data_IF_772475664373
#
_entry.id   IF_772475664373
#
_cell.length_a   1.000
_cell.length_b   1.000
_cell.length_c   1.000
_cell.angle_alpha   90.00
_cell.angle_beta   90.00
_cell.angle_gamma   90.00
#
_symmetry.space_group_name_H-M   'P 1'
#
loop_
_entity.id
_entity.type
_entity.pdbx_description
1 polymer ?
#
# COMPACT_ATOMS: atom_id res chain seq x y z
N UNK A 1 1.09 34.87 25.28
CA UNK A 1 -0.06 35.53 26.08
C UNK A 1 -0.64 34.15 26.08
N UNK A 2 -1.06 33.79 27.28
CA UNK A 2 -1.81 33.13 27.62
C UNK A 2 -3.29 33.65 28.16
N UNK A 3 -4.09 33.21 27.30
CA UNK A 3 -5.72 33.51 28.32
C UNK A 3 -6.41 32.10 28.55
N UNK A 4 -6.48 32.01 29.74
CA UNK A 4 -7.16 30.59 30.46
C UNK A 4 -8.99 31.64 30.31
N UNK A 5 -9.74 30.95 29.79
CA UNK A 5 -10.96 31.17 29.95
C UNK A 5 -12.11 29.97 29.70
N UNK A 6 -13.45 30.11 30.44
CA UNK A 6 -14.28 29.15 30.09
C UNK A 6 -15.03 29.48 29.13
N UNK A 7 -15.08 28.92 27.99
CA UNK A 7 -15.85 28.76 26.67
C UNK A 7 -17.06 28.31 26.25
N UNK A 8 -18.33 28.44 25.87
CA UNK A 8 -19.59 28.00 25.50
C UNK A 8 -19.35 27.85 23.98
N UNK A 9 -19.43 26.91 23.05
CA UNK A 9 -19.54 27.34 21.46
C UNK A 9 -21.07 27.24 21.13
N UNK A 10 -21.59 28.70 20.87
CA UNK A 10 -22.62 28.44 20.50
C UNK A 10 -22.30 28.53 19.01
N UNK A 11 -23.40 27.88 18.21
CA UNK A 11 -22.94 27.06 16.68
C UNK A 11 -24.55 27.00 16.10
N UNK A 12 -24.74 27.71 15.28
CA UNK A 12 -25.85 27.81 14.22
C UNK A 12 -26.65 26.52 14.02
N UNK A 13 -25.84 25.89 13.37
CA UNK A 13 -26.23 24.21 13.40
C UNK A 13 -27.24 23.79 14.19
N UNK A 14 -27.52 24.21 15.56
CA UNK A 14 -27.91 23.75 16.83
C UNK A 14 -29.17 24.78 16.63
N UNK A 15 -30.75 24.78 17.06
CA UNK A 15 -31.63 25.32 16.94
C UNK A 15 -31.74 26.00 18.54
N UNK A 16 -32.35 27.16 18.35
CA UNK A 16 -32.29 28.14 20.08
C UNK A 16 -33.33 27.33 20.87
N UNK A 17 -34.41 27.14 20.30
CA UNK A 17 -35.44 26.57 20.69
C UNK A 17 -35.81 24.89 20.38
N UNK A 18 -34.71 24.14 21.08
CA UNK A 18 -35.58 22.80 21.11
C UNK A 18 -34.46 22.09 21.64
N UNK A 19 -34.51 21.18 22.95
CA UNK A 19 -34.32 19.96 23.81
C UNK A 19 -34.62 18.99 22.89
N UNK A 20 -34.15 18.77 21.84
CA UNK A 20 -34.27 17.55 21.04
C UNK A 20 -33.42 17.63 19.28
N UNK A 21 -32.58 18.06 19.23
CA UNK A 21 -31.55 17.33 18.37
C UNK A 21 -30.20 17.55 17.93
N UNK A 22 -29.35 16.98 18.60
CA UNK A 22 -28.09 16.04 18.05
C UNK A 22 -27.59 15.12 18.92
N UNK A 23 -28.60 14.47 19.51
CA UNK A 23 -27.83 13.08 20.18
C UNK A 23 -28.82 12.26 20.64
N UNK A 24 -29.66 11.17 19.16
CA UNK A 24 -30.71 10.86 19.82
C UNK A 24 -30.43 9.22 20.44
N UNK A 25 -28.88 9.23 20.53
CA UNK A 25 -28.70 8.01 21.82
C UNK A 25 -28.53 8.25 22.97
N UNK A 26 -28.35 9.98 23.32
CA UNK A 26 -28.32 9.96 24.81
C UNK A 26 -29.84 10.21 25.22
N UNK A 27 -31.03 10.91 24.46
CA UNK A 27 -32.04 11.04 24.55
C UNK A 27 -33.11 10.04 24.88
N UNK A 28 -32.91 8.76 24.54
CA UNK A 28 -33.88 7.91 25.17
C UNK A 28 -33.90 7.49 26.68
N UNK A 29 -32.74 7.27 27.27
CA UNK A 29 -32.67 7.11 28.58
C UNK A 29 -31.86 7.97 29.01
N UNK A 30 -30.79 8.65 29.17
CA UNK A 30 -29.80 9.59 29.81
C UNK A 30 -29.31 11.20 29.80
N UNK A 31 -30.80 11.66 30.07
CA UNK A 31 -31.03 12.90 30.12
C UNK A 31 -29.89 13.72 30.89
N UNK A 32 -29.65 13.06 32.18
CA UNK A 32 -28.85 13.67 32.82
C UNK A 32 -27.40 13.73 32.82
N UNK A 33 -27.22 12.37 31.67
CA UNK A 33 -25.56 12.53 31.19
C UNK A 33 -25.78 13.76 30.02
N UNK A 34 -27.06 13.87 29.44
CA UNK A 34 -26.91 14.77 28.34
C UNK A 34 -26.90 16.12 28.78
N UNK A 35 -26.99 16.40 29.77
CA UNK A 35 -26.77 17.61 30.32
C UNK A 35 -26.33 18.41 31.07
N UNK A 36 -25.11 17.03 31.37
CA UNK A 36 -23.44 17.06 31.57
C UNK A 36 -23.05 17.46 30.81
N UNK A 37 -22.85 16.69 29.62
CA UNK A 37 -21.92 16.75 28.09
C UNK A 37 -22.42 18.49 27.52
N UNK A 38 -23.35 18.70 27.08
CA UNK A 38 -23.99 20.08 27.03
C UNK A 38 -23.42 21.05 27.68
N UNK A 39 -23.20 21.20 28.65
CA UNK A 39 -22.83 22.01 30.21
C UNK A 39 -21.51 22.03 30.36
N UNK A 40 -20.95 20.89 29.89
CA UNK A 40 -19.65 20.70 30.09
C UNK A 40 -18.66 22.25 29.68
N UNK A 41 -17.91 22.65 30.51
CA UNK A 41 -16.93 23.76 30.39
C UNK A 41 -15.93 23.52 29.54
N UNK A 42 -15.72 23.72 28.28
CA UNK A 42 -14.20 23.68 27.43
C UNK A 42 -13.20 24.54 27.97
N UNK A 43 -11.77 23.67 28.59
CA UNK A 43 -11.03 24.69 28.51
C UNK A 43 -9.99 24.56 27.06
N UNK A 44 -10.11 26.17 26.92
CA UNK A 44 -9.67 26.22 24.88
C UNK A 44 -8.56 26.88 25.51
N UNK A 45 -7.24 25.99 24.99
CA UNK A 45 -6.08 27.25 24.66
C UNK A 45 -5.89 27.70 22.89
N UNK A 46 -5.96 28.78 23.19
CA UNK A 46 -5.39 29.91 22.13
C UNK A 46 -4.28 29.74 21.44
N UNK A 47 -3.76 29.33 20.50
CA UNK A 47 -1.98 29.32 20.08
C UNK A 47 -1.81 29.82 18.72
N UNK A 48 -0.86 31.11 19.12
CA UNK A 48 -0.48 31.29 17.57
C UNK A 48 0.90 31.00 17.15
N UNK A 49 1.29 30.60 15.96
CA UNK A 49 2.93 30.21 15.63
C UNK A 49 2.87 30.01 14.33
N UNK A 50 4.04 29.58 13.81
CA UNK A 50 3.79 28.80 11.72
C UNK A 50 3.31 27.45 12.21
N UNK A 51 2.62 27.08 10.62
CA UNK A 51 2.16 25.39 10.67
C UNK A 51 3.10 24.61 11.23
N UNK A 52 4.31 24.73 11.28
CA UNK A 52 5.15 23.20 11.90
C UNK A 52 4.82 23.45 13.14
N UNK A 53 4.48 24.29 14.15
CA UNK A 53 4.63 24.61 15.43
C UNK A 53 3.54 24.31 15.80
N UNK A 54 2.49 24.69 15.35
CA UNK A 54 1.01 24.34 15.34
C UNK A 54 0.60 22.90 15.53
N UNK A 55 1.05 22.14 14.19
CA UNK A 55 1.32 20.48 14.31
C UNK A 55 2.40 19.92 15.70
N UNK A 56 3.62 20.34 15.99
CA UNK A 56 4.28 19.81 17.48
C UNK A 56 3.09 20.10 18.57
N UNK A 57 2.64 21.16 18.33
CA UNK A 57 1.54 21.38 19.37
C UNK A 57 0.31 20.07 19.76
N UNK A 58 -0.30 20.08 18.30
CA UNK A 58 -1.61 19.19 18.28
C UNK A 58 -0.81 17.88 18.36
N UNK A 59 0.08 17.85 17.90
CA UNK A 59 0.67 16.05 18.14
C UNK A 59 1.18 15.92 20.05
N UNK A 60 1.50 16.65 20.42
CA UNK A 60 1.89 16.49 22.24
C UNK A 60 0.51 16.53 22.90
N UNK A 61 -0.41 17.24 22.39
CA UNK A 61 -1.97 17.98 23.38
C UNK A 61 -2.48 16.02 22.92
N UNK A 62 -2.54 15.52 21.74
CA UNK A 62 -3.09 14.25 21.71
C UNK A 62 -2.63 13.14 21.78
N UNK A 63 -1.74 12.97 22.54
CA UNK A 63 -0.61 11.94 23.22
C UNK A 63 -1.21 11.43 24.43
N UNK A 64 -2.15 11.94 25.03
CA UNK A 64 -3.04 11.55 25.75
C UNK A 64 -4.47 10.89 25.81
N UNK A 65 -4.53 9.58 25.15
CA UNK A 65 -5.93 9.05 24.56
C UNK A 65 -5.78 7.65 23.41
N UNK A 66 -6.69 8.20 22.54
CA UNK A 66 -5.96 7.11 21.57
C UNK A 66 -5.60 7.83 20.55
N UNK A 67 -4.31 7.45 20.16
CA UNK A 67 -3.58 8.41 19.31
C UNK A 67 -4.29 8.96 18.13
N UNK A 68 -3.93 9.85 17.94
CA UNK A 68 -4.21 10.50 16.80
C UNK A 68 -3.26 9.61 15.39
N UNK A 69 -3.70 9.59 14.24
CA UNK A 69 -2.79 9.05 13.30
C UNK A 69 -2.30 10.46 12.48
N UNK A 70 -1.48 9.98 11.58
CA UNK A 70 -0.99 10.97 11.05
C UNK A 70 -1.69 11.94 9.97
N UNK A 71 -2.41 11.66 9.53
CA UNK A 71 -3.55 12.02 8.70
C UNK A 71 -4.69 12.86 9.49
N UNK A 72 -4.90 12.50 10.57
CA UNK A 72 -5.98 13.24 11.66
C UNK A 72 -5.00 13.96 12.16
N UNK A 73 -3.83 14.13 12.56
CA UNK A 73 -3.17 15.36 12.46
C UNK A 73 -2.65 16.28 11.85
N UNK A 74 -2.34 16.22 10.46
CA UNK A 74 -2.72 17.02 9.39
C UNK A 74 -3.92 17.85 8.55
N UNK A 75 -4.67 17.02 8.81
CA UNK A 75 -5.98 17.97 9.10
C UNK A 75 -6.07 18.65 10.10
N UNK A 76 -5.16 19.12 11.30
CA UNK A 76 -5.96 20.14 12.07
C UNK A 76 -4.96 21.60 11.71
N UNK A 77 -3.29 21.53 10.57
CA UNK A 77 -3.26 22.29 9.98
C UNK A 77 -3.88 22.93 9.26
N UNK A 78 -4.21 21.56 7.81
CA UNK A 78 -4.72 21.85 6.82
C UNK A 78 -6.38 22.45 6.21
N UNK A 79 -7.12 22.88 7.07
CA UNK A 79 -8.35 23.00 7.14
C UNK A 79 -9.28 23.89 6.18
N UNK A 80 -10.36 23.31 5.55
CA UNK A 80 -10.72 23.98 4.14
C UNK A 80 -11.80 23.21 4.02
N UNK A 81 -12.53 24.03 2.92
CA UNK A 81 -13.84 23.50 1.62
C UNK A 81 -13.23 22.74 1.28
N UNK A 82 -12.06 22.15 0.47
CA UNK A 82 -11.66 20.72 -0.04
C UNK A 82 -11.12 19.95 1.07
N UNK A 83 -10.64 20.37 2.30
CA UNK A 83 -10.31 18.94 3.12
C UNK A 83 -11.75 18.37 2.96
N UNK A 84 -13.01 19.12 3.80
CA UNK A 84 -14.35 18.91 3.77
C UNK A 84 -14.84 17.88 2.95
N UNK A 85 -14.95 18.49 1.85
CA UNK A 85 -15.57 17.51 0.75
C UNK A 85 -14.32 16.20 0.11
N UNK A 86 -13.30 16.57 0.44
CA UNK A 86 -12.49 15.17 0.52
C UNK A 86 -12.73 14.11 1.71
N UNK A 87 -12.96 14.27 3.06
CA UNK A 87 -13.60 13.57 3.83
C UNK A 87 -14.57 12.85 3.92
N UNK A 88 -15.68 13.77 2.90
CA UNK A 88 -16.70 13.22 2.83
C UNK A 88 -16.77 12.18 1.65
N UNK A 89 -16.05 11.81 0.83
CA UNK A 89 -15.48 10.63 -0.20
C UNK A 89 -14.39 9.31 0.43
N UNK A 90 -13.53 10.25 1.20
CA UNK A 90 -12.66 9.36 1.77
C UNK A 90 -12.76 8.39 3.11
N UNK A 91 -13.64 9.36 4.04
CA UNK A 91 -13.33 8.99 6.05
C UNK A 91 -15.06 8.61 6.07
N UNK A 92 -16.26 8.46 5.37
CA UNK A 92 -17.53 7.90 5.51
C UNK A 92 -17.59 6.61 4.89
N UNK A 93 -18.36 5.85 5.37
CA UNK A 93 -19.06 4.74 5.13
C UNK A 93 -19.61 3.97 3.37
N UNK A 94 -20.42 5.16 3.44
CA UNK A 94 -21.00 5.16 1.79
C UNK A 94 -19.88 6.73 1.19
N UNK A 95 -18.91 6.85 1.86
CA UNK A 95 -18.06 7.68 0.80
C UNK A 95 -17.71 6.89 -0.78
N UNK A 96 -17.59 7.60 -1.95
CA UNK A 96 -17.47 7.33 -2.57
C UNK A 96 -15.91 6.48 -3.13
N UNK A 97 -14.94 6.66 -2.43
CA UNK A 97 -13.70 6.62 -2.67
C UNK A 97 -13.40 5.23 -1.66
N UNK A 98 -14.28 5.47 -0.58
CA UNK A 98 -14.30 4.10 0.44
C UNK A 98 -14.83 2.76 -0.49
N UNK A 99 -16.32 2.96 -0.79
CA UNK A 99 -17.14 1.98 -1.92
C UNK A 99 -15.91 1.70 -3.29
N UNK A 100 -15.70 2.82 -3.99
CA UNK A 100 -14.88 2.20 -5.07
C UNK A 100 -13.57 1.82 -4.57
N UNK A 101 -13.05 1.83 -3.38
CA UNK A 101 -11.60 1.22 -2.92
C UNK A 101 -11.78 -0.32 -2.26
N UNK A 102 -13.03 -0.59 -2.03
CA UNK A 102 -13.92 -1.85 -0.97
C UNK A 102 -14.54 -2.55 -2.23
N UNK A 103 -15.10 -2.04 -3.13
CA UNK A 103 -15.85 -3.10 -4.37
C UNK A 103 -15.19 -3.66 -5.46
N UNK A 104 -15.56 -4.83 -5.77
CA UNK A 104 -15.28 -5.06 -7.04
C UNK A 104 -16.26 -5.57 -7.89
N UNK A 105 -16.44 -4.71 -8.97
CA UNK A 105 -17.36 -4.24 -9.70
C UNK A 105 -17.45 -6.04 -10.73
N UNK A 106 -16.40 -6.47 -10.44
CA UNK A 106 -16.29 -8.09 -11.36
C UNK A 106 -17.35 -9.31 -10.34
N UNK A 107 -17.18 -9.05 -8.94
CA UNK A 107 -18.07 -10.23 -8.09
C UNK A 107 -18.17 -9.35 -7.05
N UNK A 108 -19.45 -10.27 -6.67
CA UNK A 108 -20.34 -10.07 -5.22
C UNK A 108 -19.45 -10.10 -3.64
N UNK A 109 -18.42 -9.95 -3.82
CA UNK A 109 -17.63 -9.84 -2.56
C UNK A 109 -16.81 -8.71 -2.58
N UNK A 110 -17.12 -8.16 -1.37
CA UNK A 110 -15.50 -7.09 -1.09
C UNK A 110 -14.48 -7.64 -1.22
N UNK A 111 -13.40 -6.83 -1.97
CA UNK A 111 -12.18 -7.31 -2.54
C UNK A 111 -11.29 -5.66 -2.18
N UNK A 112 -11.09 -5.51 -1.21
CA UNK A 112 -10.44 -3.91 -0.69
C UNK A 112 -8.83 -4.07 -1.49
N UNK A 113 -8.86 -3.05 -2.15
CA UNK A 113 -7.28 -2.65 -2.90
C UNK A 113 -6.78 -1.78 -2.00
N UNK A 114 -7.21 -0.99 -1.12
CA UNK A 114 -6.54 -0.33 0.32
C UNK A 114 -5.95 -1.04 1.44
N UNK A 115 -5.25 -0.47 2.21
CA UNK A 115 -4.91 -0.96 3.57
C UNK A 115 -5.29 -0.07 4.56
N UNK A 116 -5.87 0.11 5.64
CA UNK A 116 -6.32 0.73 6.78
C UNK A 116 -7.67 0.56 6.48
N UNK A 117 -8.18 1.94 7.70
CA UNK A 117 -9.44 2.10 8.10
C UNK A 117 -10.08 3.48 7.45
N UNK A 118 -10.57 3.88 6.89
CA UNK A 118 -11.39 4.34 6.05
C UNK A 118 -11.70 5.88 7.36
N UNK A 119 -12.26 5.33 8.69
CA UNK A 119 -12.73 5.81 9.85
C UNK A 119 -11.91 6.69 10.26
N UNK A 120 -10.83 5.91 10.78
CA UNK A 120 -9.64 6.42 10.72
C UNK A 120 -8.97 7.73 9.70
N UNK A 121 -9.52 7.71 8.14
CA UNK A 121 -8.91 8.87 7.56
C UNK A 121 -7.51 8.04 6.22
N UNK A 122 -7.64 6.93 6.71
CA UNK A 122 -6.27 6.06 6.08
C UNK A 122 -6.30 5.63 4.63
N UNK A 123 -7.58 5.57 4.26
CA UNK A 123 -8.19 5.92 3.01
C UNK A 123 -7.73 6.91 2.17
N UNK A 124 -8.18 8.21 2.99
CA UNK A 124 -7.78 9.39 2.89
C UNK A 124 -6.88 10.05 2.38
N UNK A 125 -5.24 9.34 3.37
CA UNK A 125 -3.72 9.53 3.30
C UNK A 125 -3.59 8.60 2.38
N UNK A 126 -3.91 8.07 1.89
CA UNK A 126 -3.51 7.19 0.62
C UNK A 126 -4.11 7.14 -0.49
N UNK A 127 -4.90 8.26 -0.77
CA UNK A 127 -5.87 9.13 -1.80
C UNK A 127 -4.01 10.13 -1.90
N UNK A 128 -4.17 10.84 -0.77
CA UNK A 128 -3.20 12.45 -0.97
C UNK A 128 -1.99 11.53 -1.20
N UNK A 129 -1.25 10.56 -1.10
CA UNK A 129 -0.05 10.35 -1.25
C UNK A 129 0.26 9.63 -2.34
N UNK A 130 -1.17 8.69 -2.83
CA UNK A 130 -0.80 9.01 -4.57
C UNK A 130 -1.43 9.91 -5.63
N UNK A 131 -1.66 10.91 -4.69
CA UNK A 131 -1.96 12.36 -5.75
C UNK A 131 -0.78 12.81 -5.81
N UNK A 132 -0.05 13.14 -4.55
CA UNK A 132 1.33 13.99 -4.21
C UNK A 132 2.31 13.18 -5.21
N UNK A 133 2.43 12.11 -5.28
CA UNK A 133 2.99 10.97 -6.50
C UNK A 133 2.77 11.14 -7.49
N UNK A 134 2.03 11.86 -8.20
CA UNK A 134 1.62 11.55 -9.22
C UNK A 134 1.10 13.32 -9.68
N UNK A 135 1.12 13.94 -8.84
CA UNK A 135 1.38 15.41 -9.37
C UNK A 135 2.90 15.66 -10.25
N UNK A 136 2.70 16.43 -11.42
CA UNK A 136 3.72 16.94 -12.51
C UNK A 136 4.24 18.37 -11.66
N UNK A 137 4.02 18.44 -10.38
CA UNK A 137 4.27 20.05 -10.11
C UNK A 137 5.64 19.42 -9.06
N UNK A 138 6.53 19.94 -9.22
CA UNK A 138 7.97 19.55 -8.21
C UNK A 138 7.68 20.15 -7.21
N UNK A 139 6.67 20.71 -6.87
CA UNK A 139 6.72 21.69 -5.65
C UNK A 139 5.43 20.57 -4.59
N UNK A 140 5.31 19.44 -5.04
CA UNK A 140 4.29 18.73 -4.49
C UNK A 140 4.98 17.18 -4.21
N UNK A 141 5.71 17.00 -3.23
CA UNK A 141 6.23 16.05 -3.66
C UNK A 141 5.54 14.99 -2.44
N UNK A 142 5.01 15.90 -0.95
CA UNK A 142 4.57 15.16 0.33
C UNK A 142 3.19 15.46 0.38
N UNK A 143 2.47 14.49 1.43
CA UNK A 143 0.97 14.97 1.44
C UNK A 143 0.64 16.54 2.26
N UNK A 144 1.56 16.50 2.78
CA UNK A 144 1.58 18.03 3.74
C UNK A 144 1.54 19.18 2.56
N UNK A 145 2.66 19.22 1.04
CA UNK A 145 2.55 20.29 0.47
C UNK A 145 1.40 19.98 -0.30
N UNK A 146 0.66 18.92 -1.07
CA UNK A 146 -0.56 18.69 -1.50
C UNK A 146 -1.80 19.12 -0.53
N UNK A 147 -1.76 18.85 0.71
CA UNK A 147 -2.93 19.94 0.92
C UNK A 147 -2.40 21.29 1.56
N UNK A 148 -1.33 21.39 1.63
CA UNK A 148 -1.20 22.67 1.57
C UNK A 148 -1.75 23.87 -0.14
N UNK A 149 -1.59 22.68 -0.74
CA UNK A 149 -1.93 23.98 -2.22
C UNK A 149 -3.11 24.13 -2.15
N UNK A 150 -3.86 22.75 -1.86
CA UNK A 150 -5.21 22.08 -2.16
C UNK A 150 -6.34 22.99 -1.26
N UNK A 151 -6.08 23.51 0.02
CA UNK A 151 -6.69 23.08 1.35
C UNK A 151 -7.67 24.78 1.01
N UNK A 152 -7.29 25.32 -0.10
CA UNK A 152 -8.56 26.91 -0.73
C UNK A 152 -9.21 26.54 -1.60
N UNK A 153 -9.43 25.41 -1.99
CA UNK A 153 -10.13 25.07 -3.57
C UNK A 153 -11.00 24.56 -2.91
N UNK A 154 -12.31 24.79 -3.53
CA UNK A 154 -13.88 24.43 -3.54
C UNK A 154 -14.27 22.94 -3.51
N UNK A 155 -13.55 22.21 -3.99
CA UNK A 155 -13.86 20.74 -3.74
C UNK A 155 -12.51 19.86 -4.15
N UNK A 156 -12.39 18.59 -3.45
CA UNK A 156 -11.82 17.41 -4.10
C UNK A 156 -11.83 16.90 -5.42
N UNK A 157 -12.13 16.91 -5.90
CA UNK A 157 -12.66 16.50 -7.68
C UNK A 157 -11.04 15.79 -7.67
N UNK A 158 -10.38 16.85 -8.13
CA UNK A 158 -8.76 16.94 -8.20
C UNK A 158 -8.25 15.26 -7.78
N UNK A 159 -8.25 15.68 -6.83
CA UNK A 159 -7.76 14.50 -5.69
C UNK A 159 -8.77 13.06 -6.33
N UNK A 160 -10.36 12.82 -6.22
CA UNK A 160 -10.97 11.68 -6.99
C UNK A 160 -10.62 11.59 -8.40
N UNK A 161 -10.28 12.30 -9.02
CA UNK A 161 -10.21 11.93 -10.64
C UNK A 161 -8.96 11.01 -10.89
N UNK A 162 -7.19 11.55 -10.25
CA UNK A 162 -6.38 10.95 -9.57
C UNK A 162 -6.67 9.75 -8.73
N UNK A 163 -7.01 9.76 -8.01
CA UNK A 163 -7.74 8.30 -7.09
C UNK A 163 -8.50 7.12 -8.03
N UNK A 164 -9.86 8.24 -8.60
CA UNK A 164 -10.49 7.16 -9.65
C UNK A 164 -10.04 6.42 -10.74
N UNK A 165 -9.24 6.91 -11.31
CA UNK A 165 -8.43 6.68 -12.66
C UNK A 165 -7.56 5.50 -12.14
N UNK A 166 -6.59 5.00 -11.23
CA UNK A 166 -5.97 4.11 -10.19
C UNK A 166 -6.50 3.10 -10.49
N UNK A 167 -7.57 3.63 -9.61
CA UNK A 167 -8.49 2.02 -9.13
C UNK A 167 -9.10 1.15 -10.33
N UNK A 168 -9.73 2.13 -11.26
CA UNK A 168 -10.79 1.62 -12.45
C UNK A 168 -9.49 1.26 -13.21
N UNK A 169 -8.15 1.63 -13.17
CA UNK A 169 -7.11 1.06 -13.81
C UNK A 169 -6.55 -0.35 -13.54
N UNK A 170 -6.59 -0.32 -12.09
CA UNK A 170 -6.05 -1.84 -11.12
C UNK A 170 -7.27 -2.69 -11.60
N UNK A 171 -8.29 -2.39 -11.56
CA UNK A 171 -9.87 -3.38 -11.41
C UNK A 171 -10.06 -3.83 -13.09
N UNK A 172 -9.66 -3.05 -14.14
CA UNK A 172 -9.57 -3.32 -15.22
C UNK A 172 -8.39 -4.44 -16.05
N UNK A 173 -6.87 -3.97 -15.16
CA UNK A 173 -6.31 -5.08 -15.14
C UNK A 173 -6.46 -6.58 -14.85
N UNK A 174 -6.91 -6.55 -13.28
CA UNK A 174 -7.03 -7.80 -13.01
C UNK A 174 -8.50 -7.88 -12.26
N UNK A 175 -9.42 -8.95 -12.95
CA UNK A 175 -10.58 -9.01 -12.80
C UNK A 175 -11.27 -9.72 -11.58
N UNK A 176 -10.21 -10.38 -11.16
CA UNK A 176 -10.64 -11.20 -9.69
C UNK A 176 -8.85 -12.17 -9.08
N UNK A 177 -9.22 -11.33 -8.02
CA UNK A 177 -7.71 -11.53 -7.13
C UNK A 177 -8.27 -11.64 -5.50
N UNK A 178 -8.91 -12.09 -4.69
CA UNK A 178 -9.38 -12.96 -3.79
C UNK A 178 -8.52 -12.22 -2.93
N UNK A 179 -8.48 -10.85 -2.23
CA UNK A 179 -7.44 -10.05 -1.79
C UNK A 179 -5.98 -9.94 -1.71
N UNK A 180 -5.75 -10.36 -2.70
CA UNK A 180 -4.15 -10.33 -2.96
C UNK A 180 -3.58 -9.38 -2.89
N UNK A 181 -4.49 -8.46 -4.11
CA UNK A 181 -3.92 -7.52 -4.42
C UNK A 181 -4.28 -5.86 -3.24
N UNK A 182 -4.56 -6.14 -2.12
CA UNK A 182 -4.76 -5.26 -0.81
C UNK A 182 -3.35 -4.77 -0.63
N UNK A 183 -3.13 -3.68 -0.71
CA UNK A 183 -2.25 -2.83 -0.03
C UNK A 183 -1.01 -2.78 -0.94
N UNK A 184 -0.95 -3.17 -2.05
CA UNK A 184 0.01 -2.65 -2.77
C UNK A 184 0.21 -1.00 -3.25
N UNK A 185 1.08 -0.47 -3.90
CA UNK A 185 1.13 1.13 -3.54
C UNK A 185 1.12 1.39 -5.10
N UNK A 186 -0.33 1.16 -5.26
CA UNK A 186 -1.21 1.36 -6.72
C UNK A 186 -0.90 2.68 -7.48
N UNK A 187 -0.71 3.73 -6.99
CA UNK A 187 -0.14 5.00 -6.93
C UNK A 187 1.19 5.53 -7.93
N UNK A 188 1.92 4.62 -6.92
CA UNK A 188 3.58 4.49 -7.38
C UNK A 188 3.75 3.43 -8.57
N UNK A 189 2.82 2.19 -8.86
CA UNK A 189 2.96 1.18 -10.09
C UNK A 189 2.38 1.99 -10.71
N UNK A 190 0.51 2.55 -10.56
CA UNK A 190 0.42 3.59 -12.17
C UNK A 190 0.98 4.57 -12.39
N UNK A 191 2.12 5.39 -12.02
CA UNK A 191 2.96 6.43 -12.25
C UNK A 191 4.04 6.03 -12.83
N UNK A 192 4.50 4.43 -12.98
CA UNK A 192 5.26 3.79 -13.41
C UNK A 192 5.10 3.45 -14.50
N UNK A 193 3.29 2.59 -14.63
CA UNK A 193 2.90 2.55 -15.85
C UNK A 193 2.61 3.56 -17.35
N UNK A 194 1.88 4.67 -16.17
CA UNK A 194 1.93 5.84 -17.38
C UNK A 194 3.32 6.11 -17.88
N UNK A 195 3.85 6.03 -17.27
CA UNK A 195 5.71 6.58 -17.59
C UNK A 195 6.57 5.67 -18.91
N UNK A 196 5.70 4.62 -19.02
CA UNK A 196 5.80 3.46 -19.81
C UNK A 196 6.90 2.68 -19.43
N UNK A 197 7.61 2.75 -18.26
CA UNK A 197 8.50 1.90 -17.68
C UNK A 197 7.84 0.55 -17.34
N UNK A 198 7.27 0.22 -17.45
CA UNK A 198 6.52 -0.90 -17.48
C UNK A 198 5.83 -1.96 -18.76
N UNK A 199 6.17 -0.96 -19.91
CA UNK A 199 5.80 -1.71 -21.32
C UNK A 199 6.15 -2.80 -21.47
N UNK A 200 7.38 -3.19 -21.30
CA UNK A 200 8.01 -5.03 -21.60
C UNK A 200 7.42 -5.47 -20.45
N UNK A 201 6.83 -5.61 -19.83
CA UNK A 201 6.06 -6.46 -18.74
C UNK A 201 4.91 -7.26 -18.64
N UNK A 202 4.42 -7.89 -18.45
CA UNK A 202 3.06 -8.60 -18.77
C UNK A 202 1.33 -7.63 -18.31
N UNK A 203 1.69 -6.78 -17.39
CA UNK A 203 1.01 -5.70 -16.80
C UNK A 203 0.36 -4.75 -18.07
N UNK A 204 1.52 -4.30 -19.11
CA UNK A 204 0.79 -4.28 -20.35
C UNK A 204 -0.21 -4.39 -21.30
N UNK A 205 -0.09 -6.62 -20.90
CA UNK A 205 -1.38 -6.79 -21.54
C UNK A 205 -2.72 -6.44 -21.38
N UNK A 206 -3.72 -7.27 -22.07
CA UNK A 206 -5.14 -6.84 -21.80
C UNK A 206 -5.41 -8.48 -20.58
N UNK A 207 -6.45 -7.83 -19.26
CA UNK A 207 -6.66 -8.43 -18.49
C UNK A 207 -6.85 -10.13 -19.07
N UNK A 208 -7.27 -10.54 -19.99
CA UNK A 208 -7.14 -11.83 -20.34
C UNK A 208 -5.72 -12.97 -20.22
N UNK A 209 -5.28 -12.14 -20.95
CA UNK A 209 -3.52 -12.55 -21.38
C UNK A 209 -3.12 -12.62 -19.30
N UNK A 210 -3.33 -11.23 -18.78
CA UNK A 210 -2.87 -11.63 -17.39
C UNK A 210 -3.10 -12.67 -16.42
N UNK A 211 -4.95 -13.05 -16.43
CA UNK A 211 -5.62 -13.70 -15.82
C UNK A 211 -4.79 -15.22 -16.27
N UNK A 212 -4.24 -15.69 -17.92
CA UNK A 212 -4.35 -16.78 -18.25
C UNK A 212 -2.71 -17.07 -17.66
N UNK A 213 -1.61 -16.13 -17.54
CA UNK A 213 -0.43 -15.82 -17.04
C UNK A 213 -0.58 -16.38 -15.29
N UNK A 214 -1.36 -15.94 -14.76
CA UNK A 214 -2.04 -16.05 -13.12
C UNK A 214 -2.25 -17.56 -13.09
N UNK A 215 -3.47 -17.48 -13.91
CA UNK A 215 -3.88 -18.99 -13.51
C UNK A 215 -2.38 -20.11 -14.01
N UNK A 216 -1.30 -19.87 -15.28
CA UNK A 216 -0.41 -20.83 -15.80
C UNK A 216 0.35 -20.61 -14.63
N UNK A 217 0.88 -19.66 -13.46
CA UNK A 217 1.89 -19.40 -12.34
C UNK A 217 1.29 -20.10 -11.08
N UNK A 218 0.25 -20.23 -11.40
CA UNK A 218 -0.48 -20.91 -9.59
C UNK A 218 -0.66 -22.08 -10.56
N UNK A 219 -0.47 -22.67 -11.39
CA UNK A 219 -0.40 -24.45 -11.51
C UNK A 219 0.73 -24.62 -11.86
N UNK A 220 1.70 -24.17 -11.84
CA UNK A 220 3.47 -24.47 -12.02
C UNK A 220 4.05 -24.50 -10.48
N UNK A 221 3.94 -25.81 -10.49
CA UNK A 221 4.83 -26.49 -9.16
C UNK A 221 6.19 -25.98 -9.42
N UNK A 222 7.25 -25.60 -9.73
CA UNK A 222 8.20 -24.87 -9.61
C UNK A 222 8.08 -23.27 -8.50
N UNK A 223 7.03 -23.00 -9.00
CA UNK A 223 6.46 -21.32 -8.19
C UNK A 223 5.87 -21.90 -7.20
N UNK A 224 6.63 -21.37 -6.11
CA UNK A 224 6.09 -21.28 -4.20
C UNK A 224 5.60 -20.03 -3.34
N UNK A 225 5.80 -19.21 -4.13
CA UNK A 225 5.62 -18.11 -3.88
C UNK A 225 4.06 -17.53 -3.49
N UNK A 226 3.39 -17.04 -2.40
CA UNK A 226 2.25 -16.62 -2.72
C UNK A 226 1.84 -15.98 -3.69
N UNK A 227 0.57 -15.41 -3.52
CA UNK A 227 -0.42 -14.74 -4.44
C UNK A 227 0.17 -13.41 -4.80
N UNK A 228 0.40 -12.63 -4.06
CA UNK A 228 1.33 -11.36 -3.93
C UNK A 228 2.70 -11.26 -4.94
N UNK A 229 3.22 -12.61 -4.28
CA UNK A 229 4.45 -12.64 -5.71
C UNK A 229 4.15 -12.33 -7.03
N UNK A 230 3.39 -13.59 -7.35
CA UNK A 230 2.80 -13.51 -8.59
C UNK A 230 2.00 -12.25 -9.05
N UNK A 231 1.70 -11.31 -8.79
CA UNK A 231 1.19 -10.35 -9.24
C UNK A 231 2.20 -9.31 -9.32
N UNK A 232 3.63 -9.23 -8.21
CA UNK A 232 4.42 -8.39 -8.44
C UNK A 232 5.18 -9.00 -9.76
N UNK A 233 4.90 -10.40 -10.23
CA UNK A 233 6.22 -10.56 -11.16
C UNK A 233 5.16 -10.38 -12.49
N UNK A 234 4.09 -10.34 -12.29
CA UNK A 234 2.90 -10.01 -13.19
C UNK A 234 3.52 -8.14 -13.73
N UNK A 235 3.70 -7.47 -12.52
CA UNK A 235 3.83 -6.30 -12.75
C UNK A 235 5.10 -5.70 -13.57
N UNK A 236 6.18 -6.19 -12.50
CA UNK A 236 7.68 -5.58 -12.94
C UNK A 236 8.53 -7.12 -13.53
N UNK A 237 7.92 -7.63 -14.31
CA UNK A 237 8.95 -8.72 -14.81
C UNK A 237 9.42 -9.63 -14.50
N UNK A 238 9.96 -9.46 -12.94
CA UNK A 238 11.48 -10.16 -12.21
C UNK A 238 11.07 -11.33 -11.96
N UNK A 239 11.85 -12.25 -11.97
CA UNK A 239 11.40 -13.48 -11.44
C UNK A 239 11.84 -13.58 -10.10
N UNK A 240 12.57 -12.64 -9.44
CA UNK A 240 12.91 -12.66 -7.79
C UNK A 240 11.57 -12.85 -6.90
N UNK A 241 10.42 -11.86 -7.67
CA UNK A 241 9.11 -12.34 -6.78
C UNK A 241 8.24 -13.22 -6.83
N UNK A 242 9.11 -14.50 -7.68
CA UNK A 242 8.51 -15.81 -7.97
C UNK A 242 9.74 -16.65 -6.84
N UNK A 243 8.82 -16.68 -5.80
CA UNK A 243 9.77 -17.82 -4.87
C UNK A 243 9.91 -19.16 -5.65
N UNK A 244 11.01 -19.75 -6.29
CA UNK A 244 11.05 -20.76 -7.09
C UNK A 244 11.80 -21.81 -5.83
N UNK A 245 11.00 -23.39 -6.64
CA UNK A 245 11.17 -24.80 -5.59
C UNK A 245 12.78 -24.42 -5.54
N UNK A 246 13.42 -25.32 -4.62
CA UNK A 246 14.82 -25.41 -4.00
C UNK A 246 15.18 -26.83 -4.31
N UNK A 247 16.28 -27.38 -4.41
CA UNK A 247 16.78 -28.57 -4.78
C UNK A 247 16.61 -28.93 -2.79
N UNK A 248 16.27 -30.67 -2.95
CA UNK A 248 16.72 -30.94 -1.33
C UNK A 248 17.61 -31.53 -1.19
N UNK A 249 17.86 -31.41 0.51
CA UNK A 249 19.59 -31.70 0.36
C UNK A 249 20.19 -32.99 -0.04
N UNK A 250 18.91 -33.97 -0.05
CA UNK A 250 19.64 -35.35 -1.05
C UNK A 250 20.35 -35.36 -2.10
N UNK A 251 19.47 -34.20 -3.05
CA UNK A 251 20.19 -34.08 -4.45
C UNK A 251 21.05 -33.21 -4.22
N UNK A 252 21.59 -32.40 -3.66
CA UNK A 252 22.34 -31.29 -3.16
C UNK A 252 23.93 -32.00 -2.99
N UNK A 253 23.36 -32.75 -1.50
CA UNK A 253 24.68 -33.95 -1.28
C UNK A 253 25.14 -34.60 -2.45
N UNK A 254 24.17 -35.86 -3.19
CA UNK A 254 24.78 -36.65 -4.25
C UNK A 254 25.22 -35.45 -5.48
N UNK A 255 24.46 -34.52 -5.73
CA UNK A 255 25.58 -33.34 -7.04
C UNK A 255 26.92 -32.91 -6.41
N UNK A 256 26.97 -32.73 -5.23
CA UNK A 256 28.74 -32.60 -4.34
C UNK A 256 29.56 -33.47 -4.50
N UNK A 257 29.16 -34.75 -4.19
CA UNK A 257 29.96 -36.19 -4.87
C UNK A 257 30.49 -36.12 -6.50
N UNK A 258 29.24 -35.87 -7.09
CA UNK A 258 29.78 -36.39 -8.18
C UNK A 258 30.39 -34.85 -9.09
N UNK A 259 30.50 -33.61 -8.28
CA UNK A 259 31.06 -32.77 -8.64
C UNK A 259 32.28 -32.49 -8.21
N UNK A 260 32.79 -33.84 -7.47
CA UNK A 260 34.47 -33.92 -6.88
C UNK A 260 34.16 -32.31 -5.76
N UNK A 261 33.13 -31.83 -5.32
CA UNK A 261 33.56 -31.18 -4.25
C UNK A 261 33.83 -29.65 -5.03
N UNK A 262 33.44 -29.46 -6.06
CA UNK A 262 33.93 -28.20 -6.86
C UNK A 262 32.80 -27.55 -7.32
N UNK A 263 32.96 -26.19 -7.47
CA UNK A 263 31.92 -25.29 -7.83
C UNK A 263 32.49 -25.50 -10.16
N UNK A 264 31.47 -25.59 -10.74
CA UNK A 264 31.87 -25.99 -11.89
C UNK A 264 31.94 -24.63 -12.68
N UNK A 265 32.42 -23.66 -12.22
CA UNK A 265 32.45 -22.44 -13.09
C UNK A 265 33.94 -22.02 -12.36
N UNK A 266 34.19 -22.60 -11.41
CA UNK A 266 35.75 -22.26 -11.05
C UNK A 266 36.21 -23.25 -11.61
N UNK A 267 35.77 -24.62 -12.03
CA UNK A 267 36.48 -25.48 -12.93
C UNK A 267 36.75 -24.86 -14.36
N UNK A 268 36.01 -24.31 -15.19
CA UNK A 268 36.05 -24.01 -16.13
C UNK A 268 36.71 -22.69 -16.36
N UNK A 269 37.41 -21.73 -15.04
CA UNK A 269 38.02 -20.87 -15.04
C UNK A 269 39.61 -21.48 -14.93
N UNK A 270 39.43 -22.53 -14.50
CA UNK A 270 40.74 -23.12 -14.26
C UNK A 270 41.38 -23.34 -12.87
N UNK A 271 40.36 -22.83 -12.00
CA UNK A 271 40.50 -22.91 -10.70
C UNK A 271 40.06 -24.44 -10.12
N UNK A 272 40.80 -25.03 -9.58
CA UNK A 272 40.51 -26.16 -8.96
C UNK A 272 39.93 -26.39 -7.43
N UNK A 273 40.21 -25.12 -6.85
CA UNK A 273 39.63 -25.01 -5.46
C UNK A 273 38.11 -26.01 -4.97
N UNK A 274 38.75 -26.52 -4.11
CA UNK A 274 37.66 -27.78 -3.43
C UNK A 274 36.88 -26.91 -2.11
N UNK A 275 35.92 -26.87 -2.30
CA UNK A 275 34.50 -26.03 -1.21
C UNK A 275 34.55 -27.25 -0.16
N UNK A 276 33.74 -26.92 0.91
CA UNK A 276 32.86 -27.18 1.81
C UNK A 276 31.40 -27.45 1.47
N UNK A 277 30.49 -28.08 1.61
CA UNK A 277 29.07 -28.24 1.10
C UNK A 277 28.37 -26.93 1.26
N UNK A 278 28.71 -26.43 3.18
CA UNK A 278 28.04 -25.60 3.38
C UNK A 278 28.92 -24.14 2.53
N UNK A 279 29.76 -24.06 1.61
CA UNK A 279 30.35 -22.86 0.82
C UNK A 279 29.53 -22.75 -0.88
N UNK A 280 29.12 -24.61 -1.25
CA UNK A 280 28.47 -24.30 -2.22
C UNK A 280 26.77 -24.11 -1.94
N UNK A 281 25.84 -23.66 -3.44
CA UNK A 281 24.60 -24.10 -3.28
C UNK A 281 24.07 -24.72 -4.59
N UNK A 282 23.31 -24.99 -4.30
CA UNK A 282 22.24 -25.80 -5.59
C UNK A 282 21.87 -25.08 -5.96
N UNK A 283 21.51 -25.21 -7.33
CA UNK A 283 21.19 -23.89 -8.18
C UNK A 283 21.02 -24.64 -9.65
N UNK A 284 20.04 -24.23 -10.95
CA UNK A 284 19.22 -25.08 -11.71
C UNK A 284 20.61 -24.49 -13.17
N UNK A 285 20.53 -25.76 -13.52
CA UNK A 285 21.54 -25.79 -15.11
C UNK A 285 20.89 -24.72 -16.22
N UNK A 286 19.40 -24.95 -16.55
CA UNK A 286 18.51 -24.53 -17.34
C UNK A 286 17.77 -23.84 -15.97
N UNK A 287 17.58 -21.92 -16.33
CA UNK A 287 16.69 -21.35 -15.15
C UNK A 287 15.13 -21.69 -15.41
N UNK A 288 14.13 -21.43 -14.54
CA UNK A 288 12.62 -21.43 -14.66
C UNK A 288 11.97 -20.72 -16.28
N UNK A 289 12.85 -19.84 -16.42
CA UNK A 289 12.40 -19.04 -17.38
C UNK A 289 12.93 -19.40 -19.23
N UNK A 290 13.48 -20.61 -18.78
CA UNK A 290 13.72 -21.15 -20.16
C UNK A 290 12.98 -22.61 -20.11
N UNK A 291 11.78 -22.95 -19.23
CA UNK A 291 11.31 -24.08 -19.10
C UNK A 291 11.93 -25.12 -17.67
N UNK A 292 13.61 -24.94 -17.45
CA UNK A 292 14.15 -25.85 -16.06
C UNK A 292 13.33 -25.99 -15.35
N UNK A 293 13.69 -27.15 -14.60
CA UNK A 293 12.59 -28.01 -13.28
C UNK A 293 13.77 -28.11 -12.20
N UNK A 294 12.59 -28.11 -10.88
CA UNK A 294 13.64 -29.36 -10.15
C UNK A 294 14.01 -30.47 -10.02
N UNK A 295 14.74 -31.03 -10.37
CA UNK A 295 15.21 -32.27 -11.29
C UNK A 295 16.72 -32.34 -10.82
N UNK A 296 17.50 -33.60 -10.34
CA UNK A 296 18.71 -33.68 -10.13
C UNK A 296 19.85 -34.11 -11.47
N UNK A 297 18.86 -33.77 -12.57
CA UNK A 297 19.63 -33.87 -13.40
C UNK A 297 19.85 -32.50 -14.40
N UNK A 298 19.22 -31.16 -13.67
CA UNK A 298 19.08 -30.27 -13.72
C UNK A 298 19.46 -28.95 -12.44
N UNK A 299 20.15 -29.62 -11.65
CA UNK A 299 20.85 -29.63 -10.28
C UNK A 299 22.88 -29.39 -10.95
N UNK A 300 22.80 -28.10 -10.56
CA UNK A 300 24.65 -28.08 -10.16
C UNK A 300 24.94 -27.10 -8.72
N UNK A 301 25.93 -27.17 -8.27
CA UNK A 301 26.50 -26.48 -7.31
C UNK A 301 27.57 -25.63 -7.48
N UNK A 302 27.48 -24.38 -7.16
CA UNK A 302 27.97 -23.22 -7.20
C UNK A 302 28.32 -22.45 -6.36
N UNK A 303 30.01 -22.30 -5.76
CA UNK A 303 30.60 -20.80 -5.10
C UNK A 303 29.44 -20.00 -4.79
N UNK A 304 29.37 -19.37 -3.56
CA UNK A 304 28.65 -17.95 -3.67
C UNK A 304 29.48 -16.99 -4.53
N UNK A 305 30.02 -16.84 -5.38
CA UNK A 305 30.43 -15.74 -6.28
C UNK A 305 29.46 -15.61 -7.22
N UNK A 306 29.57 -17.05 -7.80
CA UNK A 306 29.44 -17.70 -9.04
C UNK A 306 27.77 -17.72 -8.85
N UNK A 307 27.03 -18.38 -8.25
CA UNK A 307 25.67 -17.95 -7.79
C UNK A 307 25.32 -16.76 -7.66
N UNK A 308 25.75 -15.94 -7.04
CA UNK A 308 25.77 -14.57 -7.34
C UNK A 308 25.34 -14.03 -8.18
N UNK A 309 27.11 -14.35 -9.46
CA UNK A 309 26.75 -13.53 -10.35
C UNK A 309 25.70 -13.72 -11.45
N UNK A 310 25.45 -15.36 -11.24
CA UNK A 310 23.89 -16.39 -12.56
C UNK A 310 23.25 -15.16 -12.13
N UNK A 311 22.40 -14.50 -10.84
CA UNK A 311 21.01 -13.84 -10.17
C UNK A 311 21.03 -13.06 -11.34
N UNK A 312 20.02 -12.86 -12.56
CA UNK A 312 19.10 -11.79 -13.15
C UNK A 312 19.97 -11.50 -14.13
N UNK A 313 20.48 -12.03 -14.50
CA UNK A 313 20.57 -11.80 -16.17
C UNK A 313 20.55 -12.42 -17.24
N UNK A 314 19.23 -13.13 -16.90
CA UNK A 314 18.36 -14.38 -18.14
C UNK A 314 16.76 -14.38 -17.83
#
# INVERSE_FOLDING_TARGET
NYVMGNYSVKSNKFPSSAPQQDFPNLQMNLTDLAVQILDYELDIYVCEGTASEKMKWFHVINTAGEPLNEQELRNSAYTGTWLSNAKQRFSTKSGRGVVLADENPNNDKAEPLLNGNWNRQEYLQTAIKWASQNDNDDSTNTIEDYMLKHQGDADASELWQNFSAIIEWVRGKFISYQNSLKGMDWGTIYKEYQLGQLDNNIIKNSASVINEKIAELVNDDEVTTKMKGIYQYIIYGDSKYLQLRAFDDKTIKQKYEEQSHHCVYCVDEGNNREYALKELAGDHITPWSLGGKTVPENCQLLCKKHNSSKGNNY
#
